data_IF_488717400126
#
_entry.id   IF_488717400126
#
_cell.length_a   1.000
_cell.length_b   1.000
_cell.length_c   1.000
_cell.angle_alpha   90.00
_cell.angle_beta   90.00
_cell.angle_gamma   90.00
#
_symmetry.space_group_name_H-M   'P 1'
#
loop_
_entity.id
_entity.type
_entity.pdbx_description
1 polymer ?
#
# COMPACT_ATOMS: atom_id res chain seq x y z
N UNK A 1 8.39 21.28 -5.24
CA UNK A 1 7.70 19.80 -4.95
C UNK A 1 8.81 19.15 -4.63
N UNK A 2 9.30 18.22 -3.40
CA UNK A 2 10.18 17.10 -3.51
C UNK A 2 9.48 15.95 -3.72
N UNK A 3 9.92 15.46 -4.34
CA UNK A 3 10.09 14.14 -4.02
C UNK A 3 10.38 12.55 -3.56
N UNK A 4 10.20 12.09 -2.58
CA UNK A 4 11.30 10.96 -2.15
C UNK A 4 10.68 9.15 -2.70
N UNK A 5 11.89 8.63 -2.83
CA UNK A 5 11.59 7.50 -3.84
C UNK A 5 12.01 6.59 -2.99
N UNK A 6 10.67 5.68 -2.51
CA UNK A 6 11.17 4.78 -1.43
C UNK A 6 10.98 3.03 -1.47
N UNK A 7 12.53 2.43 -2.10
CA UNK A 7 12.36 1.20 -2.27
C UNK A 7 13.00 0.07 -0.79
N UNK A 8 11.92 0.18 -0.39
CA UNK A 8 12.29 -1.45 0.70
C UNK A 8 13.12 -2.53 0.04
N UNK A 9 12.89 -3.02 -0.92
CA UNK A 9 14.22 -4.02 -1.45
C UNK A 9 14.98 -3.63 -2.05
N UNK A 10 15.44 -2.38 -2.20
CA UNK A 10 16.88 -1.31 -2.50
C UNK A 10 16.61 -1.67 -4.47
N UNK A 11 15.44 -2.36 -4.61
CA UNK A 11 15.89 -2.26 -6.62
C UNK A 11 14.72 -0.93 -6.78
N UNK A 12 15.64 0.02 -7.34
CA UNK A 12 14.60 0.77 -7.94
C UNK A 12 13.61 0.11 -9.21
N UNK A 13 12.78 0.29 -9.59
CA UNK A 13 12.08 0.01 -10.66
C UNK A 13 12.47 0.75 -11.89
N UNK A 14 12.44 -0.02 -12.97
CA UNK A 14 13.40 0.53 -14.22
C UNK A 14 13.05 1.93 -14.45
N UNK A 15 11.09 1.96 -14.95
CA UNK A 15 10.27 3.33 -14.73
C UNK A 15 11.28 4.26 -14.16
N UNK A 16 11.38 4.33 -12.57
CA UNK A 16 12.28 5.12 -11.86
C UNK A 16 13.32 5.51 -12.05
N UNK A 17 14.16 4.46 -12.80
CA UNK A 17 16.11 4.74 -12.57
C UNK A 17 16.06 5.99 -13.42
N UNK A 18 15.10 7.02 -14.22
CA UNK A 18 15.64 7.82 -14.48
C UNK A 18 15.50 9.11 -13.62
N UNK A 19 14.61 9.12 -12.64
CA UNK A 19 14.31 9.77 -11.36
C UNK A 19 15.70 9.78 -10.46
N UNK A 20 15.82 8.82 -10.00
CA UNK A 20 17.04 8.38 -9.49
C UNK A 20 18.43 9.00 -10.03
N UNK A 21 18.70 9.07 -11.11
CA UNK A 21 19.60 9.58 -12.26
C UNK A 21 19.82 11.41 -11.83
N UNK A 22 18.61 11.78 -11.32
CA UNK A 22 18.81 12.99 -11.48
C UNK A 22 18.01 13.78 -12.41
N UNK A 23 18.00 13.51 -14.02
CA UNK A 23 17.58 13.77 -15.08
C UNK A 23 16.16 14.76 -14.31
N UNK A 24 15.52 14.78 -13.66
CA UNK A 24 14.13 15.20 -13.47
C UNK A 24 13.88 15.71 -11.63
N UNK A 25 14.63 16.74 -11.71
CA UNK A 25 14.69 17.68 -10.32
C UNK A 25 15.53 16.45 -8.77
N UNK A 26 15.19 17.04 -7.72
CA UNK A 26 15.55 16.61 -6.73
C UNK A 26 15.11 15.59 -6.28
N UNK A 27 15.39 14.63 -6.38
CA UNK A 27 14.71 13.10 -6.63
C UNK A 27 15.35 12.30 -5.46
N UNK A 28 15.05 12.14 -4.12
CA UNK A 28 15.78 11.42 -3.29
C UNK A 28 15.93 9.97 -3.04
N UNK A 29 16.42 8.85 -3.72
CA UNK A 29 16.38 7.59 -3.33
C UNK A 29 16.61 7.27 -1.70
N UNK A 30 15.40 6.20 -1.20
CA UNK A 30 15.96 5.78 0.04
C UNK A 30 15.50 4.41 0.46
N UNK A 31 16.44 3.93 1.29
CA UNK A 31 15.99 2.37 1.36
C UNK A 31 15.25 2.33 3.01
N UNK A 32 15.30 2.86 3.33
CA UNK A 32 15.18 1.86 4.69
C UNK A 32 13.80 3.10 5.60
N UNK A 33 13.08 2.97 6.57
CA UNK A 33 12.12 3.45 7.06
C UNK A 33 12.71 5.02 7.92
N UNK A 34 14.09 4.60 8.70
CA UNK A 34 14.62 5.40 9.49
C UNK A 34 15.08 6.52 8.46
N UNK A 35 15.81 6.38 7.53
CA UNK A 35 16.11 7.09 5.88
C UNK A 35 14.90 8.23 5.74
N UNK A 36 13.88 7.58 5.72
CA UNK A 36 12.53 7.88 5.02
C UNK A 36 11.93 9.18 6.12
N UNK A 37 11.90 8.30 7.30
CA UNK A 37 11.93 9.53 8.85
C UNK A 37 12.55 10.46 9.21
N UNK A 38 13.83 10.24 8.65
CA UNK A 38 14.51 11.66 8.82
C UNK A 38 14.75 12.80 7.82
N UNK A 39 14.16 12.00 6.52
CA UNK A 39 14.00 12.84 5.26
C UNK A 39 13.19 13.96 5.88
N UNK A 40 12.05 13.44 6.37
CA UNK A 40 10.33 13.69 6.45
C UNK A 40 10.37 15.00 7.45
N UNK A 41 11.49 14.92 8.38
CA UNK A 41 11.47 15.36 9.68
C UNK A 41 11.78 17.23 8.74
N UNK A 42 12.81 16.97 8.10
CA UNK A 42 13.63 17.88 7.56
C UNK A 42 12.60 19.11 6.08
N UNK A 43 11.50 17.73 5.59
CA UNK A 43 10.72 18.74 4.69
C UNK A 43 9.38 17.99 4.62
N UNK A 44 8.62 18.67 5.51
CA UNK A 44 7.47 17.74 5.99
C UNK A 44 6.41 17.83 3.99
N UNK A 45 6.74 18.91 3.27
CA UNK A 45 6.02 18.78 2.19
C UNK A 45 6.17 18.07 0.85
N UNK A 46 6.71 16.86 0.90
CA UNK A 46 7.28 15.92 0.39
C UNK A 46 6.52 15.19 -0.23
N UNK A 47 6.15 14.18 -1.15
CA UNK A 47 5.38 13.47 -1.38
C UNK A 47 6.34 12.24 -1.49
N UNK A 48 6.31 11.32 -1.14
CA UNK A 48 6.54 9.58 -1.38
C UNK A 48 6.34 8.53 -2.28
N UNK A 49 7.24 8.66 -3.24
CA UNK A 49 6.08 7.12 -4.14
C UNK A 49 7.28 6.13 -3.63
N UNK A 50 6.59 5.01 -3.06
CA UNK A 50 6.74 3.59 -2.49
C UNK A 50 6.85 2.58 -3.83
N UNK A 51 7.79 2.21 -3.79
CA UNK A 51 8.07 0.98 -4.85
C UNK A 51 7.82 -0.12 -4.12
N UNK A 52 6.71 -0.59 -4.14
CA UNK A 52 6.21 -2.03 -3.44
C UNK A 52 4.79 -2.33 -2.92
N UNK A 53 4.54 -2.84 -3.17
CA UNK A 53 2.85 -3.32 -2.52
C UNK A 53 2.99 -3.00 -0.69
N UNK A 54 1.91 -2.17 -0.56
CA UNK A 54 1.35 -1.57 1.13
C UNK A 54 1.62 -2.68 1.92
N UNK A 55 1.02 -4.07 1.14
CA UNK A 55 0.62 -5.24 2.07
C UNK A 55 2.24 -6.01 2.89
N UNK A 56 3.03 -5.46 2.02
CA UNK A 56 4.32 -6.38 1.99
C UNK A 56 4.74 -5.54 3.41
N UNK A 57 4.89 -4.24 3.25
CA UNK A 57 5.34 -3.11 4.43
C UNK A 57 4.03 -2.50 5.84
N UNK A 58 3.09 -3.26 6.14
CA UNK A 58 1.29 -2.64 6.14
C UNK A 58 2.32 -2.19 7.68
N UNK A 59 3.18 -2.83 8.59
CA UNK A 59 3.12 -2.18 9.83
C UNK A 59 3.85 -1.30 9.75
N UNK A 60 4.75 -0.78 8.83
CA UNK A 60 5.64 0.51 8.78
C UNK A 60 5.12 1.27 7.98
N UNK A 61 3.72 1.15 7.12
CA UNK A 61 2.72 2.38 6.79
C UNK A 61 1.62 2.95 8.35
N UNK A 62 1.04 1.70 8.58
CA UNK A 62 0.72 2.06 10.04
C UNK A 62 1.53 2.93 10.71
N UNK A 63 2.60 2.69 11.05
CA UNK A 63 3.14 3.71 12.01
C UNK A 63 3.66 4.80 11.38
N UNK A 64 4.00 5.13 10.01
CA UNK A 64 4.25 6.39 9.21
C UNK A 64 3.07 6.84 9.24
N UNK A 65 1.75 6.07 8.70
CA UNK A 65 0.80 6.94 9.11
C UNK A 65 0.31 7.83 10.13
N UNK A 66 0.48 7.26 11.38
CA UNK A 66 -0.05 7.86 12.70
C UNK A 66 1.15 8.98 12.67
N UNK A 67 2.16 8.87 12.55
CA UNK A 67 3.23 10.01 12.32
C UNK A 67 3.47 11.10 11.52
N UNK A 68 3.06 10.52 10.38
CA UNK A 68 3.02 11.45 9.18
C UNK A 68 1.61 11.42 8.33
N UNK A 69 0.50 11.51 8.88
CA UNK A 69 -0.67 11.53 8.55
C UNK A 69 -1.27 12.63 6.81
N UNK A 70 -0.26 13.49 7.44
CA UNK A 70 -0.27 14.66 5.81
C UNK A 70 0.39 14.48 5.14
N UNK A 71 1.24 13.40 5.11
CA UNK A 71 2.50 12.98 3.91
C UNK A 71 1.21 12.03 2.89
N UNK A 72 1.52 12.31 1.77
CA UNK A 72 1.23 11.56 0.68
C UNK A 72 2.00 10.43 0.37
N UNK A 73 1.25 9.46 0.02
CA UNK A 73 2.02 8.00 -0.40
C UNK A 73 1.39 7.51 -1.74
N UNK A 74 2.45 7.22 -2.27
CA UNK A 74 2.35 7.28 -4.06
C UNK A 74 2.62 5.70 -3.97
N UNK A 75 1.79 4.37 -3.89
CA UNK A 75 2.42 3.28 -3.98
C UNK A 75 2.03 2.63 -5.83
N UNK A 76 3.53 2.23 -6.22
CA UNK A 76 3.52 1.67 -7.64
C UNK A 76 4.29 0.10 -7.38
N UNK A 77 3.26 -0.58 -8.00
CA UNK A 77 3.49 -1.88 -8.23
C UNK A 77 3.14 -2.58 -9.41
N UNK A 78 3.81 -3.50 -9.54
CA UNK A 78 3.48 -4.12 -10.91
C UNK A 78 1.62 -5.21 -11.23
N UNK A 79 1.39 -5.04 -9.58
CA UNK A 79 -0.34 -5.61 -9.51
C UNK A 79 -0.68 -5.23 -7.94
N UNK A 80 -2.03 -5.17 -8.12
CA UNK A 80 -2.14 -5.00 -5.89
C UNK A 80 -3.32 -6.52 -6.06
N UNK A 81 -2.92 -6.89 -4.60
CA UNK A 81 -3.96 -7.59 -4.26
C UNK A 81 -5.29 -6.95 -3.23
N UNK A 82 -6.22 -7.76 -3.02
CA UNK A 82 -7.00 -7.01 -2.47
C UNK A 82 -6.78 -6.35 -0.59
N UNK A 83 -5.65 -7.02 -0.41
CA UNK A 83 -5.00 -6.21 0.89
C UNK A 83 -4.55 -5.09 0.69
N UNK A 84 -3.93 -5.01 -0.42
CA UNK A 84 -3.42 -3.95 -0.60
C UNK A 84 -4.27 -2.43 -1.00
N UNK A 85 -5.11 -2.95 -1.39
CA UNK A 85 -6.44 -1.92 -1.60
C UNK A 85 -7.41 -1.86 -0.60
N UNK A 86 -7.67 -2.99 0.75
CA UNK A 86 -7.53 -2.30 1.89
C UNK A 86 -6.91 -1.32 2.80
N UNK A 87 -5.50 -1.42 2.62
CA UNK A 87 -4.73 -0.68 3.26
C UNK A 87 -4.76 0.98 2.43
N UNK A 88 -5.30 0.69 1.56
CA UNK A 88 -5.28 2.09 1.10
C UNK A 88 -6.60 2.78 1.69
N UNK A 89 -7.50 1.90 1.74
CA UNK A 89 -8.77 2.59 2.12
C UNK A 89 -8.89 2.98 2.99
N UNK A 90 -8.10 1.94 4.11
CA UNK A 90 -7.70 2.60 5.43
C UNK A 90 -6.81 4.15 5.69
N UNK A 91 -5.57 3.98 5.32
CA UNK A 91 -4.89 4.67 5.34
C UNK A 91 -5.21 5.64 4.44
N UNK A 92 -5.66 6.87 4.74
CA UNK A 92 -6.35 8.07 3.59
C UNK A 92 -5.29 8.94 3.07
N UNK A 93 -4.13 9.09 3.81
CA UNK A 93 -2.38 9.25 2.91
C UNK A 93 -2.08 8.75 1.76
N UNK A 94 -2.35 7.15 1.61
CA UNK A 94 -1.50 6.45 0.73
C UNK A 94 -2.76 5.59 -0.48
N UNK A 95 -1.89 5.84 -1.47
CA UNK A 95 -2.83 5.89 -2.70
C UNK A 95 -2.12 4.97 -3.83
N UNK A 96 -2.92 3.68 -3.90
CA UNK A 96 -2.53 3.16 -5.23
C UNK A 96 -2.36 3.64 -6.59
N UNK A 97 -1.38 3.61 -7.46
CA UNK A 97 -1.27 4.05 -8.76
C UNK A 97 -1.40 2.88 -9.99
N UNK A 98 -2.31 3.21 -10.89
CA UNK A 98 -2.65 2.12 -12.01
C UNK A 98 -1.25 1.48 -12.31
N UNK A 99 -0.78 0.15 -12.59
CA UNK A 99 0.33 -0.68 -13.28
C UNK A 99 0.77 -0.07 -14.50
N UNK A 100 2.00 0.08 -14.61
CA UNK A 100 2.25 0.72 -16.21
C UNK A 100 1.78 2.25 -16.42
N UNK A 101 2.09 3.27 -15.35
CA UNK A 101 1.64 4.46 -15.59
C UNK A 101 3.21 4.88 -15.91
N UNK A 102 3.39 6.30 -16.81
CA UNK A 102 4.31 6.56 -17.08
C UNK A 102 5.25 7.23 -15.69
N UNK A 103 6.07 7.87 -15.51
CA UNK A 103 7.24 8.12 -14.84
C UNK A 103 6.15 9.84 -14.79
N UNK A 104 6.35 10.46 -15.92
CA UNK A 104 5.51 12.46 -16.31
C UNK A 104 4.13 11.91 -15.26
N UNK A 105 3.25 10.96 -15.46
CA UNK A 105 2.07 10.95 -14.91
C UNK A 105 1.68 10.77 -13.42
N UNK A 106 3.11 10.03 -12.93
CA UNK A 106 3.14 9.79 -11.54
C UNK A 106 3.30 11.23 -10.93
N UNK A 107 4.49 11.55 -11.77
CA UNK A 107 4.83 13.24 -11.07
C UNK A 107 3.71 14.04 -11.45
N UNK A 108 3.19 14.30 -12.36
CA UNK A 108 1.78 14.88 -12.22
C UNK A 108 0.54 14.21 -11.26
N UNK A 109 0.57 13.40 -11.27
CA UNK A 109 -0.51 12.93 -10.05
C UNK A 109 0.06 13.63 -8.77
N UNK A 110 1.60 13.54 -7.91
CA UNK A 110 2.07 13.77 -7.18
C UNK A 110 1.90 15.54 -6.74
N UNK A 111 2.13 16.02 -7.92
CA UNK A 111 1.89 17.57 -8.17
C UNK A 111 0.88 18.49 -7.82
N UNK A 112 -0.18 16.98 -8.46
CA UNK A 112 -1.94 17.81 -7.69
C UNK A 112 -1.73 17.49 -6.21
N UNK A 113 -1.43 16.27 -6.21
CA UNK A 113 -1.47 15.36 -4.43
C UNK A 113 -1.09 16.39 -3.45
N UNK A 114 0.07 16.85 -3.59
CA UNK A 114 0.78 17.62 -2.82
C UNK A 114 -0.18 19.12 -2.88
N UNK A 115 -0.91 19.61 -3.69
CA UNK A 115 -2.00 20.69 -3.37
C UNK A 115 -2.77 19.82 -1.89
N UNK A 116 -2.86 19.09 -1.65
CA UNK A 116 -3.52 18.59 -0.62
C UNK A 116 -3.69 19.03 0.94
N UNK A 117 -2.91 20.13 1.09
CA UNK A 117 -3.08 21.01 2.47
C UNK A 117 -4.44 21.00 2.99
N UNK A 118 -5.19 20.73 2.49
CA UNK A 118 -6.96 20.53 2.38
C UNK A 118 -7.86 19.29 3.02
N UNK A 119 -6.92 18.05 3.15
CA UNK A 119 -7.37 16.90 4.36
C UNK A 119 -7.63 17.92 5.39
N UNK A 120 -9.04 18.66 5.43
CA UNK A 120 -9.14 19.31 6.98
C UNK A 120 -8.85 17.69 7.99
N UNK A 121 -7.90 18.29 9.00
CA UNK A 121 -8.41 16.92 10.23
C UNK A 121 -9.37 16.81 10.08
N UNK A 122 -10.21 16.95 10.52
CA UNK A 122 -11.60 16.36 10.78
C UNK A 122 -12.04 15.03 10.03
N UNK A 123 -11.31 14.72 8.79
CA UNK A 123 -11.48 13.30 7.97
C UNK A 123 -10.43 12.53 8.35
N UNK A 124 -9.42 12.80 9.14
CA UNK A 124 -8.83 11.65 10.11
C UNK A 124 -9.42 10.94 10.92
N UNK A 125 -9.36 9.48 10.03
CA UNK A 125 -10.35 8.23 10.79
C UNK A 125 -9.68 7.90 12.31
N UNK A 126 -11.04 7.58 12.99
CA UNK A 126 -10.75 7.62 14.80
C UNK A 126 -9.31 7.15 14.50
N UNK A 127 -8.34 7.33 15.45
CA UNK A 127 -7.12 7.47 15.43
C UNK A 127 -6.78 5.80 15.87
N UNK A 128 -6.46 5.21 15.09
CA UNK A 128 -6.43 3.43 15.44
C UNK A 128 -5.63 3.21 16.11
N UNK A 129 -5.67 3.14 17.03
CA UNK A 129 -4.67 3.38 18.46
C UNK A 129 -3.76 1.69 18.38
N UNK A 130 -3.69 0.82 17.84
CA UNK A 130 -2.80 -0.20 17.66
C UNK A 130 -2.98 -0.91 16.50
N UNK A 131 -1.78 -1.16 15.80
CA UNK A 131 -2.00 -2.43 14.65
C UNK A 131 -2.77 -3.61 14.96
N UNK A 132 -3.02 -3.89 15.98
CA UNK A 132 -4.15 -5.03 15.60
C UNK A 132 -5.62 -4.44 15.52
N UNK A 133 -5.93 -3.38 15.84
CA UNK A 133 -7.43 -2.72 15.56
C UNK A 133 -7.37 -2.39 13.73
N UNK A 134 -6.29 -2.02 13.38
CA UNK A 134 -5.72 -1.51 11.88
C UNK A 134 -5.78 -2.59 10.99
N UNK A 135 -5.47 -3.77 11.44
CA UNK A 135 -5.40 -4.76 10.54
C UNK A 135 -6.72 -5.42 10.81
N UNK A 136 -7.00 -6.11 11.82
CA UNK A 136 -8.83 -6.38 12.29
C UNK A 136 -9.56 -5.50 10.48
N UNK A 137 -9.49 -4.09 10.81
CA UNK A 137 -10.12 -3.09 9.66
C UNK A 137 -9.59 -3.49 8.34
N UNK A 138 -8.39 -3.55 7.96
CA UNK A 138 -7.66 -4.47 6.59
C UNK A 138 -8.43 -5.73 6.51
N UNK A 139 -8.48 -6.86 7.28
CA UNK A 139 -9.03 -8.04 7.12
C UNK A 139 -10.39 -8.01 6.52
N UNK A 140 -10.90 -7.27 7.41
CA UNK A 140 -12.69 -7.22 7.24
C UNK A 140 -13.18 -6.14 5.84
N UNK A 141 -11.90 -5.50 5.50
CA UNK A 141 -12.30 -4.98 4.00
C UNK A 141 -11.73 -5.68 3.01
N UNK A 142 -10.73 -6.50 3.08
CA UNK A 142 -9.86 -7.03 2.53
C UNK A 142 -11.48 -8.87 2.13
N UNK A 143 -12.03 -9.06 3.57
CA UNK A 143 -12.93 -10.08 2.99
C UNK A 143 -13.80 -9.50 2.07
N UNK A 144 -14.32 -8.32 2.76
CA UNK A 144 -15.57 -7.67 1.77
C UNK A 144 -15.35 -7.61 0.05
N UNK A 145 -14.11 -7.11 -0.29
CA UNK A 145 -13.95 -6.96 -1.38
C UNK A 145 -13.75 -8.59 -2.07
N UNK A 146 -12.97 -10.01 -1.18
CA UNK A 146 -12.55 -10.81 -2.01
C UNK A 146 -14.51 -11.31 -2.05
N UNK A 147 -15.34 -10.94 -0.95
CA UNK A 147 -16.84 -11.50 -1.29
C UNK A 147 -17.51 -10.92 -2.56
N UNK A 148 -17.14 -9.63 -2.89
CA UNK A 148 -17.65 -9.15 -3.93
C UNK A 148 -17.20 -9.73 -5.74
N UNK A 149 -16.20 -9.88 -5.02
CA UNK A 149 -15.75 -10.48 -6.57
C UNK A 149 -16.18 -11.76 -7.01
N UNK A 150 -16.54 -11.63 -8.58
CA UNK A 150 -16.86 -12.89 -8.90
C UNK A 150 -16.24 -14.37 -9.34
N UNK A 151 -15.65 -14.08 -7.74
CA UNK A 151 -15.14 -16.03 -7.51
C UNK A 151 -16.23 -17.00 -7.13
N UNK A 152 -16.02 -18.30 -7.84
CA UNK A 152 -16.47 -19.19 -7.60
C UNK A 152 -17.19 -19.43 -5.83
N UNK A 153 -17.85 -19.93 -5.57
CA UNK A 153 -18.50 -19.88 -3.57
C UNK A 153 -17.15 -21.19 -3.19
N UNK A 154 -16.55 -22.01 -3.89
CA UNK A 154 -15.70 -22.51 -3.19
C UNK A 154 -14.19 -21.80 -3.42
N UNK A 155 -13.90 -21.21 -3.67
CA UNK A 155 -12.87 -20.39 -3.96
C UNK A 155 -13.08 -18.90 -2.57
N UNK A 156 -13.86 -18.39 -2.88
CA UNK A 156 -14.59 -17.14 -1.87
C UNK A 156 -14.54 -18.13 -0.38
N UNK A 157 -14.95 -19.42 -0.21
CA UNK A 157 -14.25 -20.32 1.12
C UNK A 157 -13.39 -20.38 1.30
N UNK A 158 -12.43 -20.96 1.01
CA UNK A 158 -11.03 -20.65 0.59
C UNK A 158 -10.48 -19.71 1.34
N UNK A 159 -10.68 -18.70 0.57
CA UNK A 159 -10.46 -17.36 1.01
C UNK A 159 -10.84 -16.96 2.34
N UNK A 160 -11.71 -16.89 2.76
CA UNK A 160 -12.08 -16.48 3.86
C UNK A 160 -11.82 -16.97 4.84
N UNK A 161 -11.32 -18.58 5.12
CA UNK A 161 -10.47 -19.45 5.69
C UNK A 161 -8.86 -18.93 6.12
N UNK A 162 -8.76 -19.29 4.81
CA UNK A 162 -7.02 -18.16 4.94
C UNK A 162 -7.16 -16.36 5.47
N UNK A 163 -7.99 -15.80 4.93
CA UNK A 163 -8.29 -14.26 5.67
C UNK A 163 -8.12 -14.62 7.38
N UNK A 164 -8.98 -15.64 7.76
CA UNK A 164 -9.17 -16.48 9.36
C UNK A 164 -8.20 -16.83 9.98
N UNK A 165 -7.26 -17.05 9.16
CA UNK A 165 -5.81 -17.51 9.62
C UNK A 165 -5.44 -18.47 9.50
N UNK A 166 -6.68 -19.76 8.57
CA UNK A 166 -6.20 -20.69 8.67
C UNK A 166 -5.44 -21.55 7.62
N UNK A 167 -4.82 -22.51 8.03
CA UNK A 167 -3.52 -22.67 6.57
C UNK A 167 -4.03 -23.29 5.42
N UNK A 168 -3.44 -23.64 4.53
CA UNK A 168 -4.13 -24.10 3.36
C UNK A 168 -3.95 -25.46 3.36
N UNK A 169 -3.78 -26.36 4.07
CA UNK A 169 -3.52 -27.65 4.61
C UNK A 169 -5.00 -28.21 4.94
N UNK A 170 -5.73 -26.66 6.10
CA UNK A 170 -6.60 -27.01 6.99
C UNK A 170 -7.84 -26.76 6.04
N UNK A 171 -7.93 -25.12 5.34
CA UNK A 171 -8.73 -25.01 3.99
C UNK A 171 -9.23 -26.09 2.79
N UNK A 172 -8.14 -27.08 2.86
CA UNK A 172 -8.22 -27.69 1.93
C UNK A 172 -9.14 -29.14 2.46
N UNK A 173 -8.38 -29.39 3.29
CA UNK A 173 -9.33 -30.73 4.24
C UNK A 173 -10.67 -29.87 4.64
N UNK A 174 -10.72 -29.23 5.10
CA UNK A 174 -12.13 -28.61 5.57
C UNK A 174 -12.91 -28.43 4.36
N UNK A 175 -13.16 -28.43 3.30
CA UNK A 175 -13.60 -28.64 1.74
C UNK A 175 -13.25 -29.62 0.98
N UNK A 176 -13.02 -30.91 1.57
CA UNK A 176 -12.56 -32.27 1.19
C UNK A 176 -12.22 -31.77 -0.17
N UNK A 177 -11.43 -31.20 -0.35
CA UNK A 177 -10.48 -31.15 -2.05
C UNK A 177 -9.33 -31.15 -1.94
N UNK A 178 -8.33 -31.79 -2.88
CA UNK A 178 -7.15 -31.41 -3.24
C UNK A 178 -6.58 -30.07 -3.22
N UNK A 179 -5.23 -29.59 -2.36
CA UNK A 179 -5.03 -28.30 -2.85
C UNK A 179 -4.54 -27.62 -4.45
N UNK A 180 -4.57 -29.01 -5.11
CA UNK A 180 -4.81 -28.31 -6.81
C UNK A 180 -5.81 -27.87 -7.23
N UNK A 181 -7.12 -28.54 -6.99
CA UNK A 181 -8.53 -27.91 -7.29
C UNK A 181 -8.98 -26.86 -6.69
N UNK A 182 -8.49 -26.55 -5.60
CA UNK A 182 -8.69 -24.77 -4.91
C UNK A 182 -8.71 -23.98 -6.38
N UNK A 183 -7.88 -23.90 -7.00
CA UNK A 183 -7.46 -23.02 -8.52
C UNK A 183 -7.86 -23.27 -9.82
N UNK A 184 -8.53 -24.74 -9.73
CA UNK A 184 -9.14 -25.12 -11.32
C UNK A 184 -10.36 -24.82 -11.03
#
# INVERSE_FOLDING_TARGET
MRFVLFCPSGIVPAQFVALSTGSVGNVTCIKTEEELRNKLRHRPQSVVISAGRPAECAEMWFRFYRDHSFVVVLCVAPFFLPPDVSISGVLKNLRLLKPGMSVEHVISIANTSGGFSGLKHAEILPVMDSYSVFMKEVNNRTKTIVMSERFPEKQKKVLSLLLAGHSWEYSAQFLKTGIRQIWL
#
